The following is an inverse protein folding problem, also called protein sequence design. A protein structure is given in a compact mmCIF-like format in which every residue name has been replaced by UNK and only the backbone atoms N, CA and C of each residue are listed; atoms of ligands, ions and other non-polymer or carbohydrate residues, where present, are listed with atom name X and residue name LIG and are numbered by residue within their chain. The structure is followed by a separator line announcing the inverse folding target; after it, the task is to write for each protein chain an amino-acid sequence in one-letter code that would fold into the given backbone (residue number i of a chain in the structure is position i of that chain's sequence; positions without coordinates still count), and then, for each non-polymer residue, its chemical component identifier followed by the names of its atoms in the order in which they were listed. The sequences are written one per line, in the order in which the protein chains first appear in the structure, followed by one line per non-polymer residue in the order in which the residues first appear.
data_IF_153380492509
#
_entry.id   IF_153380492509
#
_cell.length_a   1.000
_cell.length_b   1.000
_cell.length_c   1.000
_cell.angle_alpha   90.00
_cell.angle_beta   90.00
_cell.angle_gamma   90.00
#
_symmetry.space_group_name_H-M   'P 1'
#
loop_
_entity.id
_entity.type
_entity.pdbx_description
1 polymer ?
#
# COMPACT_ATOMS: atom_id res chain seq x y z
N UNK A 1 -3.77 -26.78 -10.65
CA UNK A 1 -4.14 -25.25 -9.74
C UNK A 1 -2.45 -25.15 -8.99
N UNK A 2 -2.14 -24.28 -8.89
CA UNK A 2 -1.01 -23.84 -8.25
C UNK A 2 -2.04 -22.76 -7.00
N UNK A 3 -1.51 -23.51 -5.61
CA UNK A 3 -2.01 -22.64 -4.66
C UNK A 3 -0.62 -22.15 -3.78
N UNK A 4 -0.89 -20.76 -3.35
CA UNK A 4 0.53 -20.50 -2.36
C UNK A 4 0.06 -19.96 -1.34
N UNK A 5 0.46 -20.52 -0.32
CA UNK A 5 0.47 -20.01 1.54
C UNK A 5 0.04 -18.76 1.47
N UNK A 6 -0.66 -18.59 2.76
CA UNK A 6 -0.61 -16.83 2.91
C UNK A 6 0.84 -16.07 2.73
N UNK A 7 1.81 -16.87 3.23
CA UNK A 7 2.87 -16.56 3.85
C UNK A 7 3.56 -15.98 2.26
N UNK A 8 3.70 -17.09 1.43
CA UNK A 8 4.48 -17.02 -0.09
C UNK A 8 3.43 -15.60 -0.88
N UNK A 9 2.46 -15.33 -0.41
CA UNK A 9 1.54 -14.12 -1.08
C UNK A 9 2.03 -13.01 -0.47
N UNK A 10 2.00 -13.19 1.14
CA UNK A 10 2.98 -11.91 1.73
C UNK A 10 4.09 -11.45 1.28
N UNK A 11 5.22 -12.38 0.78
CA UNK A 11 6.44 -12.49 0.30
C UNK A 11 6.33 -11.90 -0.80
N UNK A 12 5.99 -12.74 -1.76
CA UNK A 12 5.93 -11.74 -3.49
C UNK A 12 5.20 -10.34 -3.15
N UNK A 13 3.92 -10.57 -2.36
CA UNK A 13 3.25 -9.04 -2.69
C UNK A 13 4.62 -7.68 -2.04
N UNK A 14 5.36 -7.96 -1.35
CA UNK A 14 6.46 -7.23 -0.28
C UNK A 14 7.60 -7.00 -1.71
N UNK A 15 7.56 -7.96 -2.60
CA UNK A 15 8.90 -8.21 -3.23
C UNK A 15 8.78 -7.17 -4.72
N UNK A 16 7.42 -7.07 -4.58
CA UNK A 16 6.36 -6.13 -6.29
C UNK A 16 6.10 -5.30 -5.53
N UNK A 17 6.44 -4.86 -4.39
CA UNK A 17 6.00 -3.20 -3.40
C UNK A 17 7.26 -2.83 -3.51
N UNK A 18 8.45 -3.36 -3.23
CA UNK A 18 10.02 -2.60 -3.31
C UNK A 18 10.41 -2.60 -4.59
N UNK A 19 10.23 -3.55 -5.34
CA UNK A 19 10.55 -3.11 -6.79
C UNK A 19 9.25 -1.67 -7.23
N UNK A 20 8.36 -1.83 -7.22
CA UNK A 20 7.54 -0.38 -7.21
C UNK A 20 7.85 0.94 -6.75
N UNK A 21 8.60 0.58 -5.56
CA UNK A 21 9.13 1.93 -4.92
C UNK A 21 10.48 2.01 -5.81
N UNK A 22 11.12 1.04 -6.10
CA UNK A 22 12.25 1.54 -7.04
C UNK A 22 12.03 2.00 -8.07
N UNK A 23 11.02 1.86 -8.96
CA UNK A 23 10.73 2.05 -10.76
C UNK A 23 9.71 2.98 -10.95
N UNK A 24 9.05 3.31 -10.04
CA UNK A 24 7.75 4.34 -9.92
C UNK A 24 8.17 5.74 -9.35
N UNK A 25 8.21 7.22 -9.47
CA UNK A 25 8.45 8.29 -8.82
C UNK A 25 7.37 8.25 -7.38
N UNK A 26 8.02 8.34 -6.70
CA UNK A 26 7.24 8.70 -4.81
C UNK A 26 7.04 10.14 -5.05
N UNK A 27 5.75 10.43 -4.69
CA UNK A 27 5.26 11.74 -4.04
C UNK A 27 6.20 12.41 -2.94
N UNK A 28 6.81 13.82 -3.52
CA UNK A 28 7.71 14.22 -2.43
C UNK A 28 7.17 15.64 -1.44
N UNK A 29 5.75 15.39 -1.91
CA UNK A 29 4.86 16.39 -1.36
C UNK A 29 4.52 15.79 0.34
N UNK A 30 5.44 16.57 1.27
CA UNK A 30 5.02 16.50 2.73
C UNK A 30 3.29 16.61 3.18
N UNK A 31 2.68 16.92 2.68
CA UNK A 31 1.57 17.28 2.84
C UNK A 31 0.35 16.32 2.55
N UNK A 32 0.72 15.80 1.15
CA UNK A 32 -0.40 14.74 1.01
C UNK A 32 0.42 13.38 1.10
N UNK A 33 1.56 13.40 1.28
CA UNK A 33 1.88 11.82 2.03
C UNK A 33 1.69 11.67 3.28
N UNK A 34 1.32 12.87 4.20
CA UNK A 34 1.26 12.79 5.47
C UNK A 34 -0.63 12.91 5.94
N UNK A 35 -0.91 13.13 4.78
CA UNK A 35 -2.98 13.26 4.90
C UNK A 35 -2.89 11.51 4.89
N UNK A 36 -2.20 11.27 3.46
CA UNK A 36 -2.38 9.49 3.32
C UNK A 36 -1.75 8.67 4.66
N UNK A 37 -0.68 9.01 4.96
CA UNK A 37 -0.17 8.33 6.35
C UNK A 37 -1.82 7.97 7.37
N UNK A 38 -1.95 9.12 8.00
CA UNK A 38 -3.16 9.43 8.91
C UNK A 38 -4.13 8.29 8.49
N UNK A 39 -4.71 9.01 7.23
CA UNK A 39 -5.95 8.02 6.65
C UNK A 39 -5.70 6.52 6.49
N UNK A 40 -4.96 6.30 6.31
CA UNK A 40 -4.40 4.41 6.22
C UNK A 40 -4.39 4.11 7.59
N UNK A 41 -3.21 4.91 8.57
CA UNK A 41 -3.56 4.43 9.98
C UNK A 41 -5.21 4.24 10.82
N UNK A 42 -5.97 5.57 10.40
CA UNK A 42 -7.20 5.44 10.64
C UNK A 42 -7.54 4.01 10.49
N UNK A 43 -7.66 4.20 9.19
CA UNK A 43 -8.19 2.77 8.39
C UNK A 43 -7.70 1.61 9.09
N UNK A 44 -6.69 1.38 9.25
CA UNK A 44 -6.32 0.13 9.81
C UNK A 44 -6.36 -0.39 11.23
N UNK A 45 -6.44 0.82 11.53
CA UNK A 45 -7.05 0.74 13.32
C UNK A 45 -8.48 0.33 13.65
N UNK A 46 -9.57 0.82 12.40
CA UNK A 46 -10.80 0.43 12.58
C UNK A 46 -11.08 -0.81 12.03
N UNK A 47 -9.83 -1.69 11.44
CA UNK A 47 -10.04 -2.95 11.11
C UNK A 47 -10.76 -4.09 12.04
N UNK A 48 -10.94 -5.22 11.77
CA UNK A 48 -11.38 -6.14 12.87
C UNK A 48 -9.97 -7.03 12.46
N UNK A 49 -9.79 -7.49 13.99
CA UNK A 49 -8.41 -8.27 14.18
C UNK A 49 -8.08 -9.35 13.02
N UNK A 50 -9.23 -9.56 12.67
CA UNK A 50 -8.73 -10.64 11.44
C UNK A 50 -8.93 -10.63 9.99
N UNK A 51 -9.12 -8.96 9.94
CA UNK A 51 -9.16 -8.40 8.93
C UNK A 51 -7.52 -7.64 8.54
N UNK A 52 -7.00 -6.92 10.03
CA UNK A 52 -6.06 -6.65 9.85
C UNK A 52 -4.81 -7.34 10.15
N UNK A 53 -4.72 -9.12 10.47
CA UNK A 53 -4.05 -9.85 10.53
C UNK A 53 -2.69 -9.39 11.55
N UNK A 54 -1.50 -9.89 11.30
CA UNK A 54 -0.34 -10.07 11.40
C UNK A 54 0.43 -8.98 10.16
N UNK A 55 0.23 -8.13 9.67
CA UNK A 55 0.49 -7.68 8.63
C UNK A 55 1.51 -6.41 8.67
N UNK A 56 2.15 -6.01 8.51
CA UNK A 56 3.00 -4.81 8.87
C UNK A 56 2.60 -3.49 7.51
N UNK A 57 1.41 -3.16 7.73
CA UNK A 57 0.91 -2.45 6.98
C UNK A 57 1.62 -0.87 6.83
N UNK A 58 1.55 -0.60 5.25
CA UNK A 58 2.17 0.30 4.97
C UNK A 58 1.92 1.10 3.76
N UNK A 59 1.53 2.26 3.75
CA UNK A 59 0.99 3.17 2.24
C UNK A 59 2.79 3.99 1.78
N UNK A 60 2.48 3.92 0.21
CA UNK A 60 3.57 4.50 -0.28
C UNK A 60 2.29 5.74 -1.19
N UNK A 61 2.35 6.68 -1.52
CA UNK A 61 1.89 7.63 -2.62
C UNK A 61 3.27 7.89 -3.97
N UNK A 62 2.52 8.02 -4.86
CA UNK A 62 2.91 7.57 -6.22
C UNK A 62 2.73 9.00 -6.93
N UNK A 63 3.74 9.07 -7.54
CA UNK A 63 3.49 10.32 -8.32
C UNK A 63 3.38 10.08 -9.78
N UNK A 64 1.85 10.27 -9.80
CA UNK A 64 1.25 9.55 -11.08
C UNK A 64 -0.26 10.15 -11.06
N UNK A 65 -0.80 11.31 -12.26
CA UNK A 65 -1.73 11.53 -13.06
C UNK A 65 -3.30 10.89 -12.94
N UNK A 66 -3.12 9.75 -12.67
CA UNK A 66 -3.92 8.33 -13.04
C UNK A 66 -4.51 8.45 -11.74
N UNK A 67 -6.15 8.44 -11.62
CA UNK A 67 -6.99 8.08 -10.28
C UNK A 67 -6.68 6.83 -10.33
N UNK A 68 -5.93 6.23 -9.20
CA UNK A 68 -5.51 4.61 -9.06
C UNK A 68 -5.20 4.50 -7.66
N UNK A 69 -5.47 3.07 -7.44
CA UNK A 69 -5.16 2.73 -5.79
C UNK A 69 -5.19 1.27 -6.29
N UNK A 70 -4.20 0.52 -5.07
CA UNK A 70 -4.02 -0.68 -5.19
C UNK A 70 -3.44 -1.54 -4.15
N UNK A 71 -3.51 -2.76 -3.41
CA UNK A 71 -3.34 -3.19 -2.45
C UNK A 71 -2.62 -4.47 -2.59
N UNK A 72 -1.59 -4.87 -2.09
CA UNK A 72 -0.64 -6.28 -2.33
C UNK A 72 -0.90 -6.98 -1.31
N UNK A 73 -0.78 -8.16 -1.15
CA UNK A 73 -1.39 -8.98 -0.46
C UNK A 73 0.46 -8.74 0.78
N UNK A 74 0.05 -8.76 2.50
CA UNK A 74 0.81 -8.33 3.35
C UNK A 74 1.06 -6.70 3.42
N UNK A 75 -0.52 -6.38 3.48
CA UNK A 75 -0.64 -4.91 3.75
C UNK A 75 -0.13 -3.77 2.99
N UNK A 76 0.36 -4.36 2.01
CA UNK A 76 1.32 -3.00 1.47
C UNK A 76 0.18 -2.41 0.26
N UNK A 77 -0.28 -0.92 0.15
CA UNK A 77 -1.10 -0.25 -0.15
C UNK A 77 -0.06 0.96 -1.06
N UNK A 78 -1.00 1.16 -2.28
CA UNK A 78 -0.01 2.09 -3.45
C UNK A 78 -0.93 2.75 -3.29
N UNK A 79 -0.87 4.13 -3.53
CA UNK A 79 -1.95 5.22 -3.78
C UNK A 79 -1.31 6.32 -4.95
N UNK A 80 -1.81 6.66 -6.10
CA UNK A 80 -1.71 7.65 -6.89
C UNK A 80 -2.13 8.67 -7.09
N UNK A 81 -1.30 9.49 -6.38
CA UNK A 81 -1.58 11.36 -5.99
C UNK A 81 -2.42 11.58 -7.34
N UNK A 82 -2.95 11.59 -8.43
CA UNK A 82 -4.12 11.67 -8.92
C UNK A 82 -5.01 11.74 -8.75
N UNK A 83 -5.29 10.55 -7.68
CA UNK A 83 -6.85 10.06 -6.81
C UNK A 83 -7.06 11.11 -6.34
N UNK A 84 -5.95 12.01 -5.58
CA UNK A 84 -6.14 12.88 -4.81
C UNK A 84 -6.59 14.62 -5.05
N UNK A 85 -6.49 14.86 -6.56
CA UNK A 85 -7.03 15.89 -7.53
C UNK A 85 -8.84 16.10 -7.54
#
# INVERSE_FOLDING_TARGET
MVIYSEAEMTQQGEQTYRQMQQQLPISTDTRETRYIQCVTDYVVAALEPVERGNYVWEVTVFDDEQANAFALPGGKIGIYNGLLD
#
